data_IF_311739929945
#
_entry.id   IF_311739929945
#
_cell.length_a   1.000
_cell.length_b   1.000
_cell.length_c   1.000
_cell.angle_alpha   90.00
_cell.angle_beta   90.00
_cell.angle_gamma   90.00
#
_symmetry.space_group_name_H-M   'P 1'
#
loop_
_entity.id
_entity.type
_entity.pdbx_description
1 polymer ?
#
# COMPACT_ATOMS: atom_id res chain seq x y z
N UNK A 1 -2.78 -0.90 -19.23
CA UNK A 1 -1.50 -0.83 -17.70
C UNK A 1 -0.22 -0.07 -18.31
N UNK A 2 -0.02 0.78 -17.63
CA UNK A 2 1.64 0.66 -17.85
C UNK A 2 2.82 -0.22 -17.26
N UNK A 3 3.80 -0.12 -17.24
CA UNK A 3 4.49 -1.13 -16.59
C UNK A 3 5.80 -0.12 -15.49
N UNK A 4 5.64 1.11 -15.77
CA UNK A 4 5.88 2.12 -15.36
C UNK A 4 5.31 2.26 -13.72
N UNK A 5 5.58 2.10 -12.74
CA UNK A 5 5.20 2.22 -11.30
C UNK A 5 6.16 2.73 -10.29
N UNK A 6 6.02 3.69 -9.54
CA UNK A 6 6.55 3.81 -7.92
C UNK A 6 6.05 3.51 -7.14
N UNK A 7 6.70 2.94 -5.81
CA UNK A 7 6.28 2.19 -5.48
C UNK A 7 6.98 2.52 -3.66
N UNK A 8 6.22 1.81 -2.67
CA UNK A 8 6.40 1.69 -1.22
C UNK A 8 6.93 0.26 -1.02
N UNK A 9 8.22 0.30 -0.34
CA UNK A 9 8.57 -1.48 -0.21
C UNK A 9 8.91 -0.78 1.10
N UNK A 10 8.27 -2.28 2.17
CA UNK A 10 8.17 -2.34 3.41
C UNK A 10 9.39 -3.70 3.71
N UNK A 11 9.67 -4.11 5.01
CA UNK A 11 10.17 -5.42 5.42
C UNK A 11 9.75 -5.65 6.78
N UNK A 12 9.21 -7.10 6.80
CA UNK A 12 8.28 -7.54 7.72
C UNK A 12 9.10 -7.61 9.17
N UNK A 13 10.04 -7.76 9.46
CA UNK A 13 10.97 -7.03 10.56
C UNK A 13 11.47 -6.04 10.97
N UNK A 14 11.00 -5.09 10.35
CA UNK A 14 11.00 -3.78 10.55
C UNK A 14 10.01 -2.91 10.03
N UNK A 15 9.28 -2.74 10.87
CA UNK A 15 8.11 -1.75 10.50
C UNK A 15 8.50 -0.27 10.69
N UNK A 16 9.60 0.47 11.15
CA UNK A 16 10.05 1.76 10.89
C UNK A 16 10.57 2.12 9.66
N UNK A 17 10.64 1.10 9.31
CA UNK A 17 11.98 0.79 7.82
C UNK A 17 10.67 0.94 6.35
N UNK A 18 11.08 2.14 5.37
CA UNK A 18 10.66 2.08 4.11
C UNK A 18 10.91 2.12 3.15
N UNK A 19 11.37 1.71 1.75
CA UNK A 19 11.89 2.11 0.64
C UNK A 19 11.18 2.34 -0.64
N UNK A 20 11.52 4.01 -1.31
CA UNK A 20 10.78 4.77 -2.15
C UNK A 20 11.40 3.76 -3.52
N UNK A 21 11.02 3.23 -4.45
CA UNK A 21 11.10 2.84 -5.81
C UNK A 21 10.55 2.80 -7.13
N UNK A 22 11.09 2.91 -8.49
CA UNK A 22 10.95 2.66 -9.68
C UNK A 22 10.93 1.62 -9.65
N UNK A 23 10.17 1.13 -11.42
CA UNK A 23 10.15 0.08 -12.02
C UNK A 23 9.63 0.53 -13.90
N UNK A 24 9.92 0.30 -14.58
CA UNK A 24 9.39 0.44 -16.47
C UNK A 24 9.29 -1.32 -16.53
N UNK A 25 9.67 -2.22 -15.91
CA UNK A 25 9.71 -3.41 -16.16
C UNK A 25 8.62 -4.56 -15.24
N UNK A 26 7.73 -3.20 -14.54
CA UNK A 26 6.54 -4.17 -13.79
C UNK A 26 6.98 -4.38 -11.97
N UNK A 27 5.76 -4.41 -11.78
CA UNK A 27 5.61 -4.21 -9.90
C UNK A 27 6.30 -6.14 -9.69
N UNK A 28 6.32 -6.56 -10.02
CA UNK A 28 6.24 -8.35 -10.41
C UNK A 28 7.89 -8.25 -10.43
N UNK A 29 9.08 -7.77 -11.10
CA UNK A 29 10.49 -7.94 -11.08
C UNK A 29 11.09 -7.25 -9.84
N UNK A 30 10.36 -6.51 -8.59
CA UNK A 30 10.51 -5.67 -7.63
C UNK A 30 10.18 -6.43 -6.08
N UNK A 31 9.74 -7.37 -6.31
CA UNK A 31 9.07 -8.20 -4.70
C UNK A 31 9.82 -8.59 -3.91
N UNK A 32 11.26 -8.55 -4.51
CA UNK A 32 12.54 -9.50 -3.59
C UNK A 32 13.60 -8.68 -3.36
N UNK A 33 14.29 -8.21 -2.31
CA UNK A 33 15.41 -8.16 -1.91
C UNK A 33 16.33 -8.39 -1.66
N UNK A 34 17.68 -9.19 -2.61
CA UNK A 34 18.65 -10.17 -1.82
C UNK A 34 19.35 -9.75 -0.22
N UNK A 35 19.30 -8.38 -0.04
CA UNK A 35 19.71 -7.93 1.25
C UNK A 35 18.76 -7.86 2.69
N UNK A 36 17.35 -8.09 2.13
CA UNK A 36 15.80 -7.82 3.67
C UNK A 36 15.07 -8.94 3.24
N UNK A 37 15.41 -10.13 3.24
CA UNK A 37 14.44 -11.44 2.99
C UNK A 37 12.79 -11.21 3.58
N UNK A 38 12.97 -10.38 4.13
CA UNK A 38 11.47 -10.02 4.71
C UNK A 38 10.65 -8.65 3.99
N UNK A 39 11.54 -8.52 3.13
CA UNK A 39 10.86 -7.02 1.77
C UNK A 39 9.84 -7.82 0.92
N UNK A 40 8.90 -6.88 1.34
CA UNK A 40 8.02 -7.14 -0.02
C UNK A 40 7.40 -5.00 -1.00
N UNK A 41 6.64 -5.58 -1.43
CA UNK A 41 5.75 -4.14 -1.78
C UNK A 41 4.45 -3.70 -1.17
N UNK A 42 4.65 -2.91 -0.32
CA UNK A 42 3.45 -2.65 0.52
C UNK A 42 2.46 -1.69 0.01
N UNK A 43 2.95 -0.89 -0.94
CA UNK A 43 1.94 0.25 -1.66
C UNK A 43 2.65 0.53 -3.04
N UNK A 44 1.67 0.98 -4.36
CA UNK A 44 2.65 1.06 -5.55
C UNK A 44 1.46 1.87 -6.36
N UNK A 45 1.74 2.55 -7.04
CA UNK A 45 0.61 3.80 -7.77
C UNK A 45 1.40 3.32 -9.50
N UNK A 46 0.29 3.24 -10.45
CA UNK A 46 0.63 3.20 -11.86
C UNK A 46 0.80 4.54 -12.45
N UNK A 47 1.95 4.61 -12.96
CA UNK A 47 2.35 6.21 -13.62
C UNK A 47 2.40 5.49 -15.18
N UNK A 48 0.76 6.89 -15.41
CA UNK A 48 0.36 5.98 -16.94
C UNK A 48 0.61 7.40 -17.82
N UNK A 49 1.19 8.58 -17.55
CA UNK A 49 1.70 9.86 -17.74
C UNK A 49 2.95 9.99 -17.42
N UNK A 50 3.86 10.76 -18.17
CA UNK A 50 5.19 11.36 -17.60
C UNK A 50 6.24 10.73 -17.51
N UNK A 51 7.57 11.19 -17.27
CA UNK A 51 8.66 10.26 -17.01
C UNK A 51 9.23 10.22 -15.36
N UNK A 52 8.69 8.26 -15.59
CA UNK A 52 8.63 7.37 -13.84
C UNK A 52 9.91 8.08 -13.42
N UNK A 53 11.12 8.27 -14.23
CA UNK A 53 12.42 8.17 -13.56
C UNK A 53 12.69 9.84 -12.98
N UNK A 54 12.01 11.01 -13.64
CA UNK A 54 11.91 12.22 -13.28
C UNK A 54 10.61 12.43 -11.79
N UNK A 55 9.89 11.53 -11.88
CA UNK A 55 8.84 11.50 -10.58
C UNK A 55 9.55 11.49 -9.69
N UNK A 56 9.94 9.94 -9.27
CA UNK A 56 11.07 9.42 -8.14
C UNK A 56 12.25 10.20 -8.03
N UNK A 57 12.89 11.01 -8.74
CA UNK A 57 14.10 12.04 -8.15
C UNK A 57 13.00 12.71 -7.78
N UNK A 58 12.51 13.56 -8.34
CA UNK A 58 11.59 14.74 -7.59
C UNK A 58 10.91 14.11 -6.13
N UNK A 59 10.94 12.77 -6.53
CA UNK A 59 10.39 12.69 -4.80
C UNK A 59 11.34 12.24 -4.00
N UNK A 60 12.10 12.24 -4.26
CA UNK A 60 13.27 11.36 -3.53
C UNK A 60 13.91 12.73 -2.70
N UNK A 61 14.14 13.43 -3.95
CA UNK A 61 14.54 15.11 -3.06
C UNK A 61 13.49 15.78 -2.37
N UNK A 62 12.75 15.75 -2.39
CA UNK A 62 11.10 16.70 -1.81
C UNK A 62 11.14 15.36 -0.56
N UNK A 63 11.47 14.15 -0.10
CA UNK A 63 11.45 13.55 1.05
C UNK A 63 12.60 13.95 1.64
N UNK A 64 13.81 14.15 0.85
CA UNK A 64 14.95 14.64 1.92
C UNK A 64 15.10 15.72 2.34
N UNK A 65 14.12 16.81 1.69
CA UNK A 65 14.32 18.14 2.15
C UNK A 65 12.72 18.45 3.58
N UNK A 66 12.05 17.05 3.25
CA UNK A 66 10.98 17.27 4.62
C UNK A 66 12.50 17.10 6.33
N UNK A 67 12.00 18.21 7.24
CA UNK A 67 12.20 18.21 8.35
C UNK A 67 11.74 16.71 9.34
N UNK A 68 12.69 15.84 9.64
CA UNK A 68 11.90 14.64 10.20
C UNK A 68 11.63 13.37 9.94
N UNK A 69 12.73 13.60 8.48
CA UNK A 69 12.86 12.58 7.87
C UNK A 69 14.12 11.71 7.78
N UNK A 70 14.26 10.61 8.07
CA UNK A 70 16.04 10.71 8.33
C UNK A 70 16.17 9.34 6.64
N UNK A 71 16.68 9.88 5.62
CA UNK A 71 16.89 8.84 4.31
C UNK A 71 18.41 7.96 4.42
N UNK A 72 18.55 6.97 4.27
CA UNK A 72 19.64 6.44 5.04
C UNK A 72 20.66 6.45 3.36
N UNK A 73 21.85 6.22 3.61
CA UNK A 73 22.67 5.68 2.95
C UNK A 73 23.14 4.14 2.58
N UNK A 74 23.67 4.01 1.20
CA UNK A 74 23.44 2.56 0.71
C UNK A 74 25.00 2.21 1.54
N UNK A 75 25.12 1.20 2.44
CA UNK A 75 25.91 1.12 2.89
C UNK A 75 27.09 0.47 2.29
N UNK A 76 27.09 -0.27 0.92
CA UNK A 76 28.42 -0.21 0.39
C UNK A 76 29.09 1.22 -0.19
N UNK A 77 28.42 2.33 -0.72
CA UNK A 77 29.11 3.27 -1.33
C UNK A 77 29.29 4.60 -0.52
N UNK A 78 28.02 4.52 0.92
CA UNK A 78 28.00 6.02 1.54
C UNK A 78 27.06 6.81 1.04
N UNK A 79 26.38 6.75 -0.73
CA UNK A 79 25.65 7.43 -1.36
C UNK A 79 24.44 7.55 -0.72
N UNK A 80 23.43 8.62 -0.66
CA UNK A 80 22.34 8.33 -0.56
C UNK A 80 21.38 7.05 -1.42
N UNK A 81 20.68 6.68 -0.46
CA UNK A 81 19.84 5.19 -0.72
C UNK A 81 18.36 5.94 -1.47
N UNK A 82 17.61 4.80 -1.71
CA UNK A 82 16.15 4.72 -1.86
C UNK A 82 15.40 4.74 -0.37
N UNK A 83 16.20 4.41 1.03
CA UNK A 83 15.44 3.85 1.79
C UNK A 83 15.42 4.80 2.61
N UNK A 84 14.40 4.78 3.73
CA UNK A 84 14.25 5.60 4.84
C UNK A 84 13.93 5.06 6.50
N UNK A 85 14.01 5.43 7.37
CA UNK A 85 13.79 5.41 9.37
C UNK A 85 12.01 6.09 9.04
N UNK A 86 10.82 5.53 8.10
CA UNK A 86 9.98 5.67 8.17
C UNK A 86 8.74 4.45 8.08
N UNK A 87 8.06 4.69 8.94
CA UNK A 87 6.90 3.29 8.94
C UNK A 87 6.30 3.72 7.56
N UNK A 88 6.10 2.04 6.61
CA UNK A 88 5.28 2.47 5.52
C UNK A 88 4.13 2.43 5.61
N UNK A 89 3.05 3.26 6.05
CA UNK A 89 2.19 3.89 5.94
C UNK A 89 2.18 5.45 5.98
N UNK A 90 2.77 5.73 6.62
CA UNK A 90 3.38 7.21 6.30
C UNK A 90 4.06 7.68 5.51
N UNK A 91 4.99 6.58 4.86
CA UNK A 91 6.31 7.08 3.70
C UNK A 91 4.73 7.01 2.56
N UNK A 92 3.60 5.98 2.45
CA UNK A 92 2.45 5.83 1.37
C UNK A 92 1.80 7.21 1.26
N UNK A 93 1.53 7.78 2.53
CA UNK A 93 0.89 8.88 2.46
C UNK A 93 1.68 10.15 1.77
N UNK A 94 2.83 10.31 2.13
CA UNK A 94 3.85 11.42 1.51
C UNK A 94 4.14 11.34 0.32
N UNK A 95 3.81 9.94 -0.14
CA UNK A 95 4.34 9.70 -1.96
C UNK A 95 3.02 10.06 -2.55
N UNK A 96 1.81 9.62 -1.74
CA UNK A 96 0.32 10.10 -2.63
C UNK A 96 0.09 11.43 -2.04
N UNK A 97 0.41 12.27 -1.54
CA UNK A 97 0.46 13.64 -1.41
C UNK A 97 1.11 14.26 -2.40
N UNK A 98 2.78 13.63 -2.20
CA UNK A 98 3.40 14.29 -3.53
C UNK A 98 2.94 14.10 -4.69
N UNK A 99 2.15 12.70 -5.10
CA UNK A 99 1.71 12.56 -6.71
C UNK A 99 0.55 13.49 -6.55
N UNK A 100 -0.65 13.92 -5.85
CA UNK A 100 -1.26 14.38 -6.06
C UNK A 100 -0.94 16.02 -6.23
N UNK A 101 0.11 16.43 -5.78
CA UNK A 101 0.33 18.06 -5.49
C UNK A 101 0.56 18.55 -6.84
N UNK A 102 2.01 17.23 -7.63
CA UNK A 102 3.00 17.65 -8.42
C UNK A 102 2.60 17.07 -9.67
N UNK A 103 2.29 15.92 -9.74
CA UNK A 103 1.72 15.02 -10.78
C UNK A 103 0.66 14.27 -10.92
N UNK A 104 -0.66 14.90 -10.93
CA UNK A 104 -2.01 14.66 -10.62
C UNK A 104 -2.55 13.52 -11.88
N UNK A 105 -1.87 14.28 -13.00
CA UNK A 105 -2.19 13.59 -14.33
C UNK A 105 -1.56 12.62 -14.69
N UNK A 106 -0.33 12.47 -13.79
CA UNK A 106 0.45 10.84 -13.91
C UNK A 106 -0.35 9.73 -13.54
N UNK A 107 -1.46 9.45 -12.80
CA UNK A 107 -1.77 7.80 -12.61
C UNK A 107 -3.49 8.40 -12.67
N UNK A 108 -3.70 6.94 -12.71
CA UNK A 108 -5.27 7.26 -12.00
C UNK A 108 -5.86 7.54 -10.96
N UNK A 109 -7.57 8.20 -11.12
CA UNK A 109 -7.56 8.04 -9.68
C UNK A 109 -8.65 6.08 -9.49
N UNK A 110 -9.32 6.65 -7.88
CA UNK A 110 -10.48 5.41 -8.17
C UNK A 110 -12.03 6.66 -8.19
N UNK A 111 -13.00 6.28 -8.68
CA UNK A 111 -13.67 7.16 -8.70
C UNK A 111 -14.94 6.63 -7.25
N UNK A 112 -14.84 5.84 -6.90
CA UNK A 112 -15.54 5.70 -5.37
C UNK A 112 -15.07 6.44 -4.35
N UNK A 113 -13.69 6.40 -4.38
CA UNK A 113 -12.74 7.10 -3.02
C UNK A 113 -12.33 8.14 -2.94
N UNK A 114 -12.24 8.76 -4.66
CA UNK A 114 -11.73 10.24 -4.72
C UNK A 114 -10.41 9.78 -4.64
N UNK A 115 -9.45 8.75 -4.95
CA UNK A 115 -8.18 9.05 -3.89
C UNK A 115 -7.53 8.13 -5.02
N UNK A 116 -6.34 8.36 -4.87
CA UNK A 116 -4.91 7.37 -5.73
C UNK A 116 -5.33 6.16 -6.14
N UNK A 117 -5.69 5.62 -7.60
CA UNK A 117 -5.99 4.14 -7.48
C UNK A 117 -4.16 3.50 -7.18
N UNK A 118 -4.31 2.63 -6.55
CA UNK A 118 -2.95 1.99 -6.09
C UNK A 118 -3.05 0.18 -5.85
N UNK A 119 -2.01 -0.42 -6.22
CA UNK A 119 -1.88 -1.69 -5.39
C UNK A 119 -1.77 -1.54 -3.89
N UNK A 120 -2.24 -2.69 -3.04
CA UNK A 120 -1.84 -2.39 -1.80
C UNK A 120 -2.05 -4.17 -1.49
N UNK A 121 -0.21 -4.12 -0.86
CA UNK A 121 -0.50 -5.76 -0.21
C UNK A 121 -1.54 -5.75 0.43
N UNK A 122 -1.53 -7.33 0.80
CA UNK A 122 -2.78 -8.08 1.52
C UNK A 122 -2.84 -7.44 2.88
N UNK A 123 -4.59 -7.32 3.66
CA UNK A 123 -4.77 -6.46 4.64
C UNK A 123 -4.08 -6.64 5.67
N UNK A 124 -4.27 -8.61 6.09
CA UNK A 124 -3.19 -8.87 7.28
C UNK A 124 -2.11 -8.17 7.46
N UNK A 125 -1.16 -8.18 6.23
CA UNK A 125 0.24 -7.82 6.71
C UNK A 125 0.26 -6.68 7.05
N UNK A 126 -1.00 -5.21 5.84
CA UNK A 126 -0.82 -3.68 6.48
C UNK A 126 -0.81 -3.72 7.37
N UNK A 127 -2.37 -4.34 8.15
CA UNK A 127 -2.37 -3.80 9.67
C UNK A 127 -1.14 -4.34 10.56
N UNK A 128 -0.07 -5.05 10.33
CA UNK A 128 0.93 -4.87 11.29
C UNK A 128 1.70 -3.76 11.03
N UNK A 129 1.81 -2.97 10.55
CA UNK A 129 2.21 -1.71 10.75
C UNK A 129 1.56 -0.46 10.64
N UNK A 130 0.41 -0.75 11.23
CA UNK A 130 -0.40 0.38 11.32
C UNK A 130 -0.33 1.12 13.22
N UNK A 131 0.15 2.35 13.30
CA UNK A 131 1.04 2.50 14.21
C UNK A 131 -0.27 3.00 15.41
N UNK A 132 -0.32 2.42 16.53
CA UNK A 132 -0.91 2.40 17.61
C UNK A 132 -2.44 1.20 17.53
N UNK A 133 -2.41 -0.02 16.34
CA UNK A 133 -3.22 -1.32 17.14
C UNK A 133 -3.26 -1.52 18.68
N UNK A 134 -3.79 -0.58 19.53
CA UNK A 134 -3.29 -1.31 20.77
C UNK A 134 -4.70 -3.30 20.54
N UNK A 135 -3.55 -4.25 20.82
CA UNK A 135 -4.74 -5.21 20.88
C UNK A 135 -5.50 -5.41 21.95
N UNK A 136 -7.03 -4.39 21.93
CA UNK A 136 -7.84 -4.55 22.81
C UNK A 136 -8.77 -5.84 22.61
N UNK A 137 -8.40 -6.35 21.08
CA UNK A 137 -8.73 -7.73 20.93
C UNK A 137 -7.95 -8.77 22.14
N UNK A 138 -8.75 -8.70 23.09
CA UNK A 138 -8.84 -9.60 24.68
C UNK A 138 -9.16 -11.54 23.59
N UNK A 139 -8.02 -11.98 22.84
CA UNK A 139 -8.48 -13.14 22.17
C UNK A 139 -8.02 -13.64 23.70
N UNK A 140 -7.88 -13.78 24.56
CA UNK A 140 -8.48 -15.01 25.44
C UNK A 140 -8.85 -16.23 25.50
N UNK A 141 -9.18 -16.21 24.01
CA UNK A 141 -9.97 -17.60 23.65
C UNK A 141 -9.22 -18.22 22.29
N UNK A 142 -8.65 -17.82 21.48
CA UNK A 142 -8.33 -18.52 20.10
C UNK A 142 -6.59 -18.79 20.10
N UNK A 143 -6.71 -20.27 20.12
CA UNK A 143 -5.75 -21.08 19.93
C UNK A 143 -4.55 -20.60 20.10
N UNK A 144 -3.37 -21.05 20.90
CA UNK A 144 -1.87 -21.47 21.02
C UNK A 144 -1.60 -21.88 19.97
N UNK A 145 -1.48 -21.33 18.49
CA UNK A 145 -0.83 -21.53 17.39
C UNK A 145 0.35 -20.65 17.57
N UNK A 146 1.39 -21.67 17.34
CA UNK A 146 2.66 -20.54 17.04
C UNK A 146 2.20 -19.49 15.97
N UNK A 147 2.39 -18.42 16.02
CA UNK A 147 2.33 -17.21 15.42
C UNK A 147 3.35 -17.66 14.29
N UNK A 148 2.06 -18.02 12.79
CA UNK A 148 2.92 -18.11 11.62
C UNK A 148 3.98 -17.49 11.18
N UNK A 149 5.24 -17.82 10.91
CA UNK A 149 6.18 -16.66 10.69
C UNK A 149 5.40 -16.20 9.06
N UNK A 150 5.38 -14.74 9.03
CA UNK A 150 5.58 -14.19 8.15
C UNK A 150 5.81 -14.82 6.70
N UNK A 151 5.23 -14.92 5.61
CA UNK A 151 5.39 -15.91 4.58
C UNK A 151 6.67 -14.65 3.69
N UNK A 152 7.69 -15.41 3.38
CA UNK A 152 8.96 -15.06 2.99
C UNK A 152 8.98 -14.24 1.91
N UNK A 153 7.83 -14.36 1.06
CA UNK A 153 6.70 -14.09 0.20
C UNK A 153 5.90 -14.01 -0.14
N UNK A 154 4.63 -13.04 -0.18
CA UNK A 154 3.31 -13.06 -0.26
C UNK A 154 2.92 -13.94 -1.18
N UNK A 155 3.93 -14.78 -2.62
CA UNK A 155 3.15 -15.43 -3.44
C UNK A 155 2.65 -14.53 -4.47
N UNK A 156 3.36 -13.13 -4.67
CA UNK A 156 2.50 -12.04 -5.65
C UNK A 156 2.98 -12.37 -6.94
N UNK A 157 1.79 -12.74 -8.07
CA UNK A 157 2.32 -12.83 -9.42
C UNK A 157 1.75 -11.83 -9.76
N UNK A 158 2.27 -11.59 -11.28
CA UNK A 158 2.18 -9.98 -12.03
C UNK A 158 0.60 -9.78 -11.86
N UNK A 159 -0.16 -10.66 -12.24
CA UNK A 159 -1.92 -10.10 -12.07
C UNK A 159 -2.01 -9.50 -10.94
N UNK A 160 -1.24 -10.03 -9.62
CA UNK A 160 -1.91 -9.38 -8.38
C UNK A 160 -1.76 -7.78 -8.36
N UNK A 161 -0.95 -7.32 -9.70
CA UNK A 161 -0.70 -5.97 -9.25
C UNK A 161 -1.39 -5.09 -10.33
N UNK A 162 -2.11 -4.38 -9.47
CA UNK A 162 -3.16 -3.60 -10.22
C UNK A 162 -3.65 -2.04 -10.39
N UNK A 163 -4.10 -1.18 -11.61
CA UNK A 163 -3.80 -0.03 -10.51
C UNK A 163 -5.33 0.08 -10.42
N UNK A 164 -5.87 0.15 -9.78
CA UNK A 164 -7.38 -0.12 -8.78
C UNK A 164 -7.09 -0.42 -7.52
N UNK A 165 -8.23 0.86 -6.56
CA UNK A 165 -7.83 0.26 -5.09
C UNK A 165 -8.39 -0.48 -4.57
N UNK A 166 -7.46 -2.03 -3.89
CA UNK A 166 -8.33 -3.23 -3.42
C UNK A 166 -8.29 -3.11 -2.05
N UNK A 167 -8.92 -1.67 -0.93
CA UNK A 167 -8.91 -1.79 0.01
C UNK A 167 -10.58 -2.19 -0.11
N UNK A 168 -11.04 -2.91 0.41
CA UNK A 168 -12.59 -3.44 0.99
C UNK A 168 -12.82 -2.25 1.23
N UNK A 169 -13.85 -1.53 0.57
CA UNK A 169 -14.58 -0.31 0.90
C UNK A 169 -16.41 -1.09 1.82
N UNK A 170 -16.22 -2.38 1.13
CA UNK A 170 -17.39 -3.24 1.68
C UNK A 170 -17.20 -4.03 2.31
N UNK A 171 -17.59 -4.83 3.30
CA UNK A 171 -17.80 -6.09 4.05
C UNK A 171 -18.89 -6.85 3.73
N UNK A 172 -18.44 -7.84 3.07
CA UNK A 172 -19.89 -9.20 2.81
C UNK A 172 -20.01 -9.52 4.07
N UNK A 173 -21.64 -9.24 4.47
CA UNK A 173 -21.87 -9.66 5.70
C UNK A 173 -23.01 -10.81 5.08
N UNK A 174 -23.00 -11.83 4.19
CA UNK A 174 -23.67 -12.58 3.77
C UNK A 174 -25.12 -12.49 3.34
N UNK A 175 -26.26 -13.00 2.58
CA UNK A 175 -27.30 -13.55 2.39
C UNK A 175 -27.24 -12.17 1.38
N UNK A 176 -26.56 -11.34 0.37
CA UNK A 176 -26.82 -10.25 -0.53
C UNK A 176 -26.33 -8.65 0.37
N UNK A 177 -26.31 -8.83 1.28
CA UNK A 177 -26.30 -7.71 2.32
C UNK A 177 -23.93 -7.47 3.04
N UNK A 178 -24.12 -5.88 2.66
CA UNK A 178 -23.04 -5.54 2.57
C UNK A 178 -23.01 -4.39 3.48
N UNK A 179 -21.78 -3.82 4.12
CA UNK A 179 -21.76 -3.05 5.15
C UNK A 179 -20.25 -2.36 4.32
N UNK A 180 -20.68 -0.94 3.48
CA UNK A 180 -19.42 0.59 3.04
C UNK A 180 -19.22 0.70 4.63
N UNK A 181 -18.25 0.65 4.00
CA UNK A 181 -16.81 1.48 5.96
C UNK A 181 -16.20 2.60 5.74
N UNK A 182 -17.11 3.28 3.83
CA UNK A 182 -16.86 5.13 4.15
C UNK A 182 -17.90 5.48 4.68
N UNK A 183 -19.19 5.05 4.78
CA UNK A 183 -20.62 5.64 5.36
C UNK A 183 -20.78 4.78 6.32
N UNK A 184 -20.64 3.45 6.61
CA UNK A 184 -20.85 2.74 7.44
C UNK A 184 -22.60 2.01 7.56
N UNK A 185 -22.98 2.52 6.30
CA UNK A 185 -24.31 1.99 5.95
C UNK A 185 -24.12 0.54 5.40
N UNK A 186 -25.12 -0.49 5.68
CA UNK A 186 -25.51 -1.45 4.77
C UNK A 186 -26.33 -1.33 3.78
N UNK A 187 -25.90 -2.10 2.91
CA UNK A 187 -27.01 -2.13 1.27
C UNK A 187 -26.85 -3.20 1.21
N UNK A 188 -28.20 -4.22 0.70
CA UNK A 188 -28.22 -5.15 -0.20
C UNK A 188 -27.81 -4.97 -1.80
N UNK A 189 -27.31 -6.07 -1.73
CA UNK A 189 -26.67 -6.28 -3.46
C UNK A 189 -27.64 -7.82 -3.92
N UNK A 190 -28.46 -7.58 -4.79
CA UNK A 190 -29.45 -8.58 -5.56
C UNK A 190 -28.45 -9.70 -6.42
N UNK A 191 -29.07 -10.44 -6.92
CA UNK A 191 -28.05 -11.64 -7.56
C UNK A 191 -28.16 -11.15 -9.24
N UNK A 192 -28.79 -10.01 -9.51
CA UNK A 192 -28.86 -9.32 -10.70
C UNK A 192 -27.88 -7.85 -10.34
N UNK A 193 -26.93 -7.61 -9.41
CA UNK A 193 -26.39 -6.42 -8.99
C UNK A 193 -27.11 -5.07 -8.67
N UNK A 194 -28.08 -5.18 -8.72
CA UNK A 194 -29.22 -4.24 -7.91
C UNK A 194 -28.53 -3.60 -6.61
N UNK A 195 -28.50 -2.73 -5.82
CA UNK A 195 -28.31 -1.83 -4.45
C UNK A 195 -28.85 -1.54 -4.10
N UNK A 196 -29.83 -1.82 -2.94
CA UNK A 196 -31.17 -1.35 -2.11
C UNK A 196 -30.24 -0.43 -0.70
N UNK A 197 -30.07 0.62 -0.62
CA UNK A 197 -29.66 1.09 0.60
C UNK A 197 -30.43 1.17 1.62
N UNK A 198 -30.18 0.74 2.97
CA UNK A 198 -31.07 0.63 4.28
C UNK A 198 -30.68 2.19 4.84
N UNK A 199 -31.29 3.03 4.89
CA UNK A 199 -31.15 4.28 5.92
C UNK A 199 -32.02 3.69 7.37
N UNK A 200 -30.83 3.84 8.28
CA UNK A 200 -31.16 3.73 9.78
C UNK A 200 -31.85 4.83 9.77
N UNK A 201 -33.01 4.67 10.42
CA UNK A 201 -34.03 5.56 11.50
C UNK A 201 -33.70 6.14 12.76
#
# INVERSE_FOLDING_TARGET
>A
MSNNWIYVGADTDDHQWSKVGKTTLGLHTRHTSSQRPGYFIFTAYNIINGDVHKIESDLLNHLENMQDIERQNHFSTGSKSECFRLNPIEMSELVECFIEQRYPSSVYYDNLTNSLSRFQCIDSVYRLFVPNLVPTLDLSGWDTQPQATPPSSLNLTSDRYFSGNQVETVIDLGDGMFLDLESGMEFYRDDDGNVEWKEWK
#
